data_IF_632862231477
#
_entry.id   IF_632862231477
#
_cell.length_a   1.000
_cell.length_b   1.000
_cell.length_c   1.000
_cell.angle_alpha   90.00
_cell.angle_beta   90.00
_cell.angle_gamma   90.00
#
_symmetry.space_group_name_H-M   'P 1'
#
loop_
_entity.id
_entity.type
_entity.pdbx_description
1 polymer ?
#
# COMPACT_ATOMS: atom_id res chain seq x y z
N UNK A 1 4.99 -17.42 20.42
CA UNK A 1 3.82 -16.49 20.64
C UNK A 1 4.20 -15.93 18.86
N UNK A 2 3.60 -15.56 18.20
CA UNK A 2 3.48 -15.21 17.08
C UNK A 2 3.83 -13.80 16.69
N UNK A 3 5.05 -13.05 16.61
CA UNK A 3 5.01 -11.68 16.72
C UNK A 3 4.29 -11.01 15.21
N UNK A 4 3.44 -9.74 15.72
CA UNK A 4 2.73 -9.69 13.82
C UNK A 4 4.47 -9.11 13.40
N UNK A 5 4.98 -8.92 13.48
CA UNK A 5 6.19 -8.65 12.70
C UNK A 5 6.43 -9.55 11.53
N UNK A 6 6.40 -10.53 12.10
CA UNK A 6 6.47 -11.87 10.76
C UNK A 6 5.75 -11.55 9.87
N UNK A 7 4.39 -11.07 9.88
CA UNK A 7 3.70 -10.59 8.92
C UNK A 7 3.53 -9.38 8.24
N UNK A 8 4.76 -8.64 8.47
CA UNK A 8 4.95 -7.27 8.10
C UNK A 8 6.61 -7.81 7.12
N UNK A 9 6.22 -7.05 6.04
CA UNK A 9 7.72 -6.63 5.41
C UNK A 9 7.92 -5.01 5.45
N UNK A 10 9.01 -4.85 5.14
CA UNK A 10 9.75 -3.66 5.42
C UNK A 10 10.64 -3.62 4.26
N UNK A 11 9.88 -2.59 3.30
CA UNK A 11 10.20 -2.61 1.55
C UNK A 11 10.49 -0.88 1.75
N UNK A 12 11.62 -0.74 0.64
CA UNK A 12 12.45 0.37 0.39
C UNK A 12 11.81 0.54 -1.24
N UNK A 13 10.89 1.18 -2.16
CA UNK A 13 11.37 1.97 -2.78
C UNK A 13 11.42 3.09 -3.35
N UNK A 14 11.54 3.67 -5.21
CA UNK A 14 11.73 4.59 -5.33
C UNK A 14 10.73 5.00 -6.44
N UNK A 15 10.18 6.07 -5.82
CA UNK A 15 9.00 6.24 -7.01
C UNK A 15 8.82 7.83 -7.28
N UNK A 16 8.10 7.99 -8.73
CA UNK A 16 8.41 9.51 -8.64
C UNK A 16 7.82 10.64 -7.71
N UNK A 17 7.91 11.62 -7.99
CA UNK A 17 8.13 12.71 -7.00
C UNK A 17 6.62 12.73 -7.05
N UNK A 18 6.54 13.38 -8.06
CA UNK A 18 5.01 14.16 -8.47
C UNK A 18 4.05 13.13 -8.16
N UNK A 19 4.10 11.83 -9.00
CA UNK A 19 3.11 10.72 -8.75
C UNK A 19 2.94 10.20 -7.16
N UNK A 20 4.18 10.52 -6.22
CA UNK A 20 4.20 9.98 -4.97
C UNK A 20 3.50 11.19 -4.16
N UNK A 21 3.56 12.65 -4.85
CA UNK A 21 2.76 13.76 -4.23
C UNK A 21 1.45 13.47 -4.04
N UNK A 22 0.45 13.35 -5.31
CA UNK A 22 -0.67 12.73 -5.56
C UNK A 22 -0.80 11.80 -5.13
N UNK A 23 -0.18 10.63 -4.69
CA UNK A 23 -0.86 9.94 -3.87
C UNK A 23 -1.04 9.69 -2.59
N UNK A 24 0.06 10.22 -2.09
CA UNK A 24 -0.37 10.98 -0.35
C UNK A 24 -1.32 12.26 -0.60
N UNK A 25 -1.35 13.12 -1.21
CA UNK A 25 -2.40 13.68 -0.89
C UNK A 25 -3.96 13.30 -0.86
N UNK A 26 -4.18 12.45 -1.87
CA UNK A 26 -5.15 11.75 -1.60
C UNK A 26 -5.41 10.46 -0.66
N UNK A 27 -4.70 9.84 -0.51
CA UNK A 27 -4.18 9.01 0.24
C UNK A 27 -4.57 9.47 1.89
N UNK A 28 -4.14 10.88 2.33
CA UNK A 28 -3.94 11.41 4.11
C UNK A 28 -5.94 11.73 4.01
N UNK A 29 -6.63 12.23 2.66
CA UNK A 29 -7.94 12.44 2.91
C UNK A 29 -8.76 11.53 2.96
N UNK A 30 -8.52 10.19 2.65
CA UNK A 30 -9.25 9.02 2.64
C UNK A 30 -8.90 8.59 3.89
N UNK A 31 -8.22 8.84 4.59
CA UNK A 31 -7.62 7.70 5.67
C UNK A 31 -7.04 9.05 6.87
N UNK A 32 -7.71 10.17 6.78
CA UNK A 32 -7.25 11.18 7.21
C UNK A 32 -7.66 10.92 8.34
N UNK A 33 -7.86 9.77 9.52
CA UNK A 33 -7.76 9.64 11.03
C UNK A 33 -7.35 8.64 11.40
N UNK A 34 -6.97 7.73 10.42
CA UNK A 34 -5.59 6.44 10.59
C UNK A 34 -4.63 6.90 10.94
N UNK A 35 -3.98 6.64 12.41
CA UNK A 35 -2.07 6.70 11.99
C UNK A 35 -1.25 6.32 11.84
N UNK A 36 -2.00 5.58 11.09
CA UNK A 36 -0.82 4.51 9.46
C UNK A 36 -1.56 4.53 8.29
N UNK A 37 -2.50 5.64 8.01
CA UNK A 37 -2.79 5.79 6.88
C UNK A 37 -1.69 5.44 5.45
N UNK A 38 -0.51 5.98 5.48
CA UNK A 38 0.06 5.56 4.69
C UNK A 38 0.26 4.24 3.70
N UNK A 39 0.80 3.66 5.09
CA UNK A 39 1.10 2.17 5.05
C UNK A 39 -0.63 1.40 4.08
N UNK A 40 -1.72 1.93 5.13
CA UNK A 40 -2.95 1.35 5.07
C UNK A 40 -3.25 1.74 3.50
N UNK A 41 -2.58 3.08 3.05
CA UNK A 41 -3.27 3.11 1.25
C UNK A 41 -2.10 2.74 0.03
N UNK A 42 -1.18 2.30 0.86
CA UNK A 42 -0.05 1.53 0.05
C UNK A 42 -0.68 0.00 -0.12
N UNK A 43 -1.07 -0.37 0.78
CA UNK A 43 -1.48 -1.99 1.25
C UNK A 43 -3.19 -1.87 0.15
N UNK A 44 -3.37 -1.10 -0.16
CA UNK A 44 -4.69 -1.14 -0.32
C UNK A 44 -4.12 -0.80 -2.42
N UNK A 45 -3.30 -0.04 -2.23
CA UNK A 45 -2.85 0.15 -3.80
C UNK A 45 -2.75 -1.18 -4.59
N UNK A 46 -1.94 -1.52 -3.46
CA UNK A 46 -1.13 -3.57 -3.74
C UNK A 46 -1.98 -4.34 -4.59
N UNK A 47 -3.46 -4.38 -3.38
CA UNK A 47 -3.94 -5.01 -3.78
C UNK A 47 -4.97 -4.88 -5.23
N UNK A 48 -5.59 -3.57 -5.31
CA UNK A 48 -5.69 -3.04 -6.01
C UNK A 48 -4.95 -3.88 -7.71
N UNK A 49 -3.75 -3.24 -7.30
CA UNK A 49 -3.06 -3.67 -8.46
C UNK A 49 -3.15 -5.12 -8.89
N UNK A 50 -2.59 -6.35 -7.63
CA UNK A 50 -3.07 -7.43 -7.47
C UNK A 50 -4.43 -8.16 -8.74
N UNK A 51 -5.18 -7.30 -8.31
CA UNK A 51 -6.44 -7.37 -8.82
C UNK A 51 -6.24 -7.90 -9.63
N UNK A 52 -6.50 -6.30 -10.75
CA UNK A 52 -5.89 -6.01 -11.95
C UNK A 52 -5.22 -6.76 -12.68
N UNK A 53 -4.31 -7.59 -11.79
CA UNK A 53 -2.72 -8.44 -13.07
C UNK A 53 -3.16 -9.69 -12.82
N UNK A 54 -3.90 -10.13 -11.60
CA UNK A 54 -4.07 -11.91 -11.33
C UNK A 54 -4.58 -12.32 -12.82
N UNK A 55 -4.28 -13.72 -12.81
CA UNK A 55 -4.44 -13.96 -13.97
C UNK A 55 -5.07 -15.77 -13.31
N UNK A 56 -5.80 -16.43 -13.93
CA UNK A 56 -6.64 -17.62 -13.79
C UNK A 56 -5.67 -18.55 -13.65
N UNK A 57 -4.28 -18.39 -14.19
CA UNK A 57 -3.26 -19.18 -14.03
C UNK A 57 -2.73 -18.83 -12.88
N UNK A 58 -2.43 -17.93 -12.33
CA UNK A 58 -1.58 -17.82 -10.91
C UNK A 58 -1.91 -18.10 -9.86
N UNK A 59 -1.15 -18.81 -9.45
CA UNK A 59 -1.15 -19.34 -7.93
C UNK A 59 -0.61 -19.09 -7.16
#
# INVERSE_FOLDING_TARGET
MVSKASDEKRVTIVIDKNLDYKFRKMASQKFRFEPKWYSKAIEEAVNLWIDDNIDEDFE
#
